data_IF_205860201364
#
_entry.id   IF_205860201364
#
_cell.length_a   1.000
_cell.length_b   1.000
_cell.length_c   1.000
_cell.angle_alpha   90.00
_cell.angle_beta   90.00
_cell.angle_gamma   90.00
#
_symmetry.space_group_name_H-M   'P 1'
#
loop_
_entity.id
_entity.type
_entity.pdbx_description
1 polymer ?
#
# COMPACT_ATOMS: atom_id res chain seq x y z
N UNK A 1 10.38 29.59 -19.06
CA UNK A 1 9.42 28.21 -18.71
C UNK A 1 9.12 28.00 -17.45
N UNK A 2 9.71 28.15 -16.50
CA UNK A 2 9.21 27.78 -15.17
C UNK A 2 7.87 28.50 -14.59
N UNK A 3 7.68 29.23 -15.10
CA UNK A 3 6.53 30.22 -14.82
C UNK A 3 4.93 30.20 -15.61
N UNK A 4 5.28 29.12 -16.76
CA UNK A 4 4.30 27.87 -17.06
C UNK A 4 4.22 26.90 -16.67
N UNK A 5 4.98 26.50 -15.32
CA UNK A 5 5.03 25.02 -15.20
C UNK A 5 3.78 24.97 -14.07
N UNK A 6 3.80 26.18 -13.24
CA UNK A 6 2.98 26.86 -12.17
C UNK A 6 1.78 26.41 -12.47
N UNK A 7 1.26 27.04 -13.91
CA UNK A 7 -0.22 26.91 -14.18
C UNK A 7 -0.90 26.09 -14.21
N UNK A 8 -0.61 25.08 -14.56
CA UNK A 8 -0.87 23.78 -15.38
C UNK A 8 -0.62 22.68 -13.64
N UNK A 9 0.57 22.68 -13.07
CA UNK A 9 0.67 21.75 -11.96
C UNK A 9 1.20 22.87 -10.64
N UNK A 10 0.60 22.17 -9.77
CA UNK A 10 0.97 22.58 -8.19
C UNK A 10 2.34 22.70 -8.68
N UNK A 11 3.16 23.66 -7.99
CA UNK A 11 4.55 23.61 -7.61
C UNK A 11 5.22 24.40 -6.40
N UNK A 12 6.20 23.88 -5.25
CA UNK A 12 6.95 24.07 -4.22
C UNK A 12 8.23 23.46 -4.33
N UNK A 13 8.91 24.02 -3.25
CA UNK A 13 9.67 23.69 -2.65
C UNK A 13 10.24 21.82 -2.07
N UNK A 14 9.27 22.01 -1.61
CA UNK A 14 8.82 20.35 -0.85
C UNK A 14 7.78 19.66 -1.76
N UNK A 15 7.78 18.11 -1.92
CA UNK A 15 6.70 17.39 -2.39
C UNK A 15 5.50 17.64 -1.44
N UNK A 16 4.17 17.78 -1.96
CA UNK A 16 2.90 17.96 -1.67
C UNK A 16 2.10 16.33 -1.47
N UNK A 17 1.26 16.39 -0.70
CA UNK A 17 0.10 15.02 -0.81
C UNK A 17 -0.84 15.32 -2.13
N UNK A 18 -0.82 16.54 -2.83
CA UNK A 18 -1.69 16.94 -3.61
C UNK A 18 -0.97 16.81 -5.65
N UNK A 19 0.49 16.76 -5.13
CA UNK A 19 1.68 16.37 -5.97
C UNK A 19 1.53 14.94 -6.00
N UNK A 20 1.42 14.38 -5.19
CA UNK A 20 2.33 12.52 -4.98
C UNK A 20 1.82 12.01 -3.95
N UNK A 21 0.85 11.35 -4.46
CA UNK A 21 0.13 10.47 -3.29
C UNK A 21 0.87 9.39 -2.53
N UNK A 22 1.92 8.85 -3.45
CA UNK A 22 3.11 8.09 -3.51
C UNK A 22 3.85 8.63 -2.18
N UNK A 23 3.89 10.04 -1.41
CA UNK A 23 4.05 10.86 -0.46
C UNK A 23 3.65 10.07 0.78
N UNK A 24 2.55 10.21 0.53
CA UNK A 24 0.82 9.97 1.92
C UNK A 24 1.53 8.57 2.43
N UNK A 25 1.53 7.90 1.44
CA UNK A 25 2.24 6.22 1.85
C UNK A 25 3.15 6.05 2.51
N UNK A 26 4.40 7.00 1.83
CA UNK A 26 5.77 7.09 2.31
C UNK A 26 5.89 7.30 3.89
N UNK A 27 4.68 8.59 4.09
CA UNK A 27 4.74 8.99 5.56
C UNK A 27 4.30 8.32 6.67
N UNK A 28 3.21 7.30 6.14
CA UNK A 28 2.19 6.39 6.67
C UNK A 28 3.41 5.34 7.09
N UNK A 29 3.87 4.73 5.87
CA UNK A 29 4.96 3.64 6.18
C UNK A 29 6.32 4.13 7.11
N UNK A 30 6.66 5.48 7.08
CA UNK A 30 7.54 5.83 7.82
C UNK A 30 7.17 5.72 9.27
N UNK A 31 5.86 5.98 9.70
CA UNK A 31 5.25 6.02 11.03
C UNK A 31 5.08 4.91 11.72
N UNK A 32 5.17 4.16 10.55
CA UNK A 32 4.75 2.22 10.75
C UNK A 32 6.24 1.58 11.10
N UNK A 33 7.20 1.46 10.48
CA UNK A 33 8.64 1.42 10.69
C UNK A 33 9.35 1.88 12.09
N UNK A 34 9.05 2.96 12.03
CA UNK A 34 9.13 4.02 13.61
C UNK A 34 8.89 2.94 14.86
N UNK A 35 7.23 3.06 14.59
CA UNK A 35 6.56 1.90 15.53
C UNK A 35 6.94 0.67 15.73
N UNK A 36 7.33 -0.15 14.86
CA UNK A 36 7.86 -1.37 14.71
C UNK A 36 9.21 -1.45 14.92
N UNK A 37 9.94 -0.47 15.02
CA UNK A 37 11.25 -0.51 15.23
C UNK A 37 11.69 -1.27 17.11
N UNK A 38 12.87 -1.79 17.19
CA UNK A 38 13.27 -2.09 18.66
C UNK A 38 13.28 -0.80 19.70
N UNK A 39 13.95 -0.03 19.54
CA UNK A 39 13.48 1.14 20.56
C UNK A 39 12.13 1.10 20.78
N UNK A 40 11.13 1.59 19.83
CA UNK A 40 9.47 1.75 20.33
C UNK A 40 8.98 0.69 20.73
N UNK A 41 9.16 -0.18 19.36
CA UNK A 41 7.70 -1.88 19.20
C UNK A 41 6.41 -1.43 19.71
N UNK A 42 5.64 -0.52 19.10
CA UNK A 42 4.25 -0.07 19.53
C UNK A 42 3.96 -0.79 18.50
N UNK A 43 3.34 -2.44 18.97
CA UNK A 43 2.29 -2.62 17.52
C UNK A 43 1.06 -2.25 17.24
N UNK A 44 0.53 -1.39 18.33
CA UNK A 44 -0.92 -0.94 18.18
C UNK A 44 -0.79 0.31 16.89
N UNK A 45 0.54 1.50 17.32
CA UNK A 45 0.61 2.42 16.16
C UNK A 45 0.30 1.28 14.67
N UNK A 46 1.75 0.67 14.39
CA UNK A 46 2.09 -0.28 13.11
C UNK A 46 0.11 -0.95 12.84
N UNK A 47 -0.69 -1.48 13.55
CA UNK A 47 -1.35 -1.98 13.68
C UNK A 47 -2.35 -0.37 12.83
N UNK A 48 -2.47 0.33 13.42
CA UNK A 48 -3.35 1.95 13.02
C UNK A 48 -2.76 2.01 11.36
N UNK A 49 -1.80 1.88 11.38
CA UNK A 49 -1.20 2.62 10.05
C UNK A 49 -1.48 1.51 9.11
N UNK A 50 -0.98 0.63 9.07
CA UNK A 50 -1.65 -0.51 8.11
C UNK A 50 -3.38 -0.24 7.97
N UNK A 51 -4.12 -0.06 8.81
CA UNK A 51 -5.26 0.07 8.40
C UNK A 51 -5.92 1.57 7.27
N UNK A 52 -5.11 2.58 8.03
CA UNK A 52 -4.78 3.42 6.87
C UNK A 52 -4.51 3.11 5.65
N UNK A 53 -3.75 2.36 5.65
CA UNK A 53 -3.03 2.40 4.04
C UNK A 53 -3.60 1.53 3.34
N UNK A 54 -4.70 0.04 4.33
CA UNK A 54 -5.82 -0.59 3.31
C UNK A 54 -7.12 0.39 2.95
N UNK A 55 -7.18 1.42 4.00
CA UNK A 55 -8.60 2.54 3.69
C UNK A 55 -8.26 3.28 2.53
N UNK A 56 -6.84 3.80 1.83
CA UNK A 56 -6.28 4.54 1.56
C UNK A 56 -6.27 4.06 0.19
N UNK A 57 -5.44 2.37 0.15
CA UNK A 57 -5.27 1.95 -1.08
C UNK A 57 -6.82 1.35 -2.07
N UNK A 58 -7.79 0.95 -1.17
CA UNK A 58 -9.33 0.46 -1.46
C UNK A 58 -9.81 1.57 -1.92
N UNK A 59 -9.50 2.95 -1.65
CA UNK A 59 -10.05 3.94 -2.18
C UNK A 59 -9.29 4.19 -3.81
N UNK A 60 -7.78 3.96 -3.62
CA UNK A 60 -7.59 4.05 -4.89
C UNK A 60 -7.89 2.96 -5.75
N UNK A 61 -8.18 1.70 -5.72
CA UNK A 61 -8.23 0.76 -6.32
C UNK A 61 -9.82 0.72 -7.44
N UNK A 62 -10.72 1.67 -6.54
CA UNK A 62 -11.82 2.08 -7.60
C UNK A 62 -12.01 2.83 -8.83
N UNK A 63 -10.82 4.04 -8.40
CA UNK A 63 -10.86 5.06 -9.05
C UNK A 63 -9.29 5.72 -10.05
N UNK A 64 -8.56 4.92 -9.39
CA UNK A 64 -7.30 5.52 -9.64
C UNK A 64 -7.15 5.57 -11.80
N UNK A 65 -7.46 6.67 -12.09
CA UNK A 65 -7.02 6.86 -13.84
C UNK A 65 -6.36 8.03 -13.38
N UNK A 66 -4.81 8.06 -13.30
CA UNK A 66 -4.20 8.82 -13.24
C UNK A 66 -4.05 9.36 -14.68
N UNK A 67 -4.40 10.79 -15.27
CA UNK A 67 -3.60 11.60 -16.45
C UNK A 67 -2.44 11.58 -16.09
N UNK A 68 -1.83 11.06 -17.12
CA UNK A 68 0.03 11.81 -17.24
C UNK A 68 -0.04 12.86 -17.62
N UNK A 69 -0.73 13.11 -18.94
CA UNK A 69 -0.95 14.71 -19.63
C UNK A 69 -1.53 15.74 -19.23
N UNK A 70 -1.48 16.61 -18.63
CA UNK A 70 -1.63 17.88 -18.52
C UNK A 70 -1.91 18.80 -19.95
N UNK A 71 -2.75 19.26 -20.08
CA UNK A 71 -2.97 20.14 -21.21
C UNK A 71 -3.71 21.50 -20.74
N UNK A 72 -3.27 22.59 -21.90
CA UNK A 72 -3.87 24.17 -21.60
C UNK A 72 -5.24 23.76 -22.52
N UNK A 73 -5.87 25.05 -21.97
CA UNK A 73 -7.06 25.62 -23.03
C UNK A 73 -7.16 25.13 -24.30
N UNK A 74 -6.01 25.84 -24.55
CA UNK A 74 -5.66 25.70 -26.04
C UNK A 74 -5.58 23.96 -26.65
N UNK A 75 -5.54 23.22 -25.74
CA UNK A 75 -5.30 22.11 -26.15
C UNK A 75 -3.81 21.15 -25.98
N UNK A 76 -2.96 22.08 -26.12
CA UNK A 76 -1.53 21.36 -26.25
C UNK A 76 -1.08 21.02 -24.93
N UNK A 77 -0.17 20.10 -25.25
CA UNK A 77 0.06 19.62 -24.09
C UNK A 77 1.11 20.07 -23.38
N UNK A 78 1.26 20.71 -22.31
CA UNK A 78 1.89 21.60 -21.05
C UNK A 78 3.14 20.94 -19.77
N UNK A 79 2.46 19.68 -19.59
CA UNK A 79 3.09 18.87 -18.75
C UNK A 79 3.06 17.21 -18.50
N UNK A 80 3.80 16.36 -18.73
CA UNK A 80 4.34 15.13 -18.96
C UNK A 80 4.40 15.08 -17.52
N UNK A 81 3.69 14.21 -16.44
CA UNK A 81 3.93 14.02 -15.02
C UNK A 81 3.89 12.09 -15.16
N UNK A 82 5.12 12.09 -14.37
CA UNK A 82 4.91 10.84 -14.49
C UNK A 82 4.40 10.18 -13.06
N UNK A 83 3.48 9.09 -13.39
CA UNK A 83 2.53 8.95 -12.04
C UNK A 83 2.84 7.87 -11.85
N UNK A 84 2.90 7.59 -10.17
CA UNK A 84 2.96 6.24 -9.84
C UNK A 84 2.47 5.22 -10.19
N UNK A 85 2.49 4.06 -10.57
CA UNK A 85 1.76 2.77 -10.79
C UNK A 85 0.68 2.50 -9.60
N UNK A 86 -0.22 1.71 -9.91
CA UNK A 86 -1.15 1.40 -8.61
C UNK A 86 0.00 -0.12 -8.30
N UNK A 87 0.48 -0.48 -8.46
CA UNK A 87 1.09 -1.89 -8.30
C UNK A 87 2.69 -1.19 -7.19
N UNK A 88 3.17 -0.05 -7.65
CA UNK A 88 3.94 0.73 -6.81
C UNK A 88 3.57 0.98 -5.68
N UNK A 89 2.09 1.16 -5.70
CA UNK A 89 2.22 2.28 -4.07
C UNK A 89 1.09 0.81 -3.18
N UNK A 90 0.90 -0.26 -3.71
CA UNK A 90 0.78 -1.42 -2.66
C UNK A 90 2.39 -1.99 -2.29
N UNK A 91 2.99 -1.99 -3.48
CA UNK A 91 4.77 -2.39 -2.67
C UNK A 91 4.98 -1.42 -1.78
N UNK A 92 5.12 -0.19 -1.75
CA UNK A 92 5.34 0.69 -1.25
C UNK A 92 4.89 0.93 0.18
N UNK A 93 3.79 0.27 0.34
CA UNK A 93 2.68 -0.13 1.70
C UNK A 93 3.05 -0.98 2.40
N UNK A 94 3.27 -2.15 1.79
CA UNK A 94 3.13 -2.80 2.41
C UNK A 94 5.02 -4.00 2.86
N UNK A 95 5.44 -3.43 1.66
CA UNK A 95 7.08 -4.27 1.55
C UNK A 95 7.65 -4.31 3.29
N UNK A 96 7.63 -2.93 3.55
CA UNK A 96 8.79 -2.62 4.07
C UNK A 96 7.86 -2.99 5.80
N UNK A 97 6.72 -3.00 5.97
CA UNK A 97 6.00 -2.75 6.91
C UNK A 97 5.90 -4.27 7.38
N UNK A 98 5.93 -5.69 6.34
CA UNK A 98 5.84 -7.15 6.24
C UNK A 98 7.48 -7.59 6.53
N UNK A 99 8.73 -6.74 5.73
CA UNK A 99 9.95 -7.25 6.29
C UNK A 99 10.27 -6.64 7.94
N UNK A 100 9.81 -5.42 8.40
CA UNK A 100 10.04 -5.04 9.76
C UNK A 100 9.37 -5.80 10.82
N UNK A 101 7.76 -6.21 10.31
CA UNK A 101 7.14 -7.15 10.75
C UNK A 101 7.66 -8.66 11.25
N UNK A 102 8.45 -9.46 10.53
CA UNK A 102 8.91 -10.29 10.52
C UNK A 102 8.91 -10.84 12.34
N UNK A 103 8.07 -12.57 12.28
CA UNK A 103 8.15 -12.97 13.65
C UNK A 103 7.18 -12.42 14.45
N UNK A 104 6.20 -11.25 14.13
CA UNK A 104 5.12 -10.13 14.81
C UNK A 104 3.24 -11.14 14.11
N UNK A 105 2.96 -11.36 14.48
CA UNK A 105 1.73 -12.53 13.89
C UNK A 105 0.57 -11.26 13.81
N UNK A 106 0.37 -10.71 14.78
CA UNK A 106 -0.06 -9.47 15.01
C UNK A 106 -0.27 -8.38 13.62
N UNK A 107 0.65 -8.13 13.42
CA UNK A 107 1.09 -7.13 11.98
C UNK A 107 1.00 -7.94 10.40
N UNK A 108 0.83 -9.59 10.29
CA UNK A 108 1.06 -10.35 9.79
C UNK A 108 -0.32 -10.27 9.27
N UNK A 109 -0.96 -10.83 10.10
CA UNK A 109 -2.55 -11.09 10.14
C UNK A 109 -3.42 -9.13 10.23
N UNK A 110 -2.66 -8.05 10.62
CA UNK A 110 -3.32 -7.22 9.83
C UNK A 110 -3.05 -6.42 8.60
N UNK A 111 -1.65 -6.93 8.14
CA UNK A 111 -1.56 -6.63 6.68
C UNK A 111 -2.21 -7.19 6.02
N UNK A 112 -2.91 -8.89 6.06
CA UNK A 112 -3.80 -9.51 5.13
C UNK A 112 -4.78 -9.71 5.50
N UNK A 113 -5.71 -8.79 6.46
CA UNK A 113 -6.91 -7.90 6.44
C UNK A 113 -6.90 -6.70 6.02
N UNK A 114 -6.16 -6.25 5.75
CA UNK A 114 -5.55 -4.59 4.76
C UNK A 114 -5.75 -5.12 3.21
N UNK A 115 -5.20 -5.92 3.09
CA UNK A 115 -4.62 -7.11 1.68
C UNK A 115 -6.09 -7.30 1.32
N UNK A 116 -7.17 -8.06 2.05
CA UNK A 116 -8.36 -8.19 2.38
C UNK A 116 -9.56 -7.28 1.15
N UNK A 117 -9.27 -6.46 2.42
CA UNK A 117 -10.11 -4.99 2.04
C UNK A 117 -10.11 -4.66 1.27
N UNK A 118 -8.64 -4.28 0.41
CA UNK A 118 -8.41 -3.86 -0.80
C UNK A 118 -8.98 -4.76 -2.11
N UNK A 119 -8.52 -5.94 -2.04
CA UNK A 119 -9.09 -6.72 -2.89
C UNK A 119 -10.62 -6.79 -3.46
N UNK A 120 -11.26 -6.25 -2.05
CA UNK A 120 -12.70 -6.62 -2.19
C UNK A 120 -13.14 -5.34 -2.90
N UNK A 121 -12.51 -4.13 -3.33
CA UNK A 121 -12.90 -3.19 -4.22
C UNK A 121 -12.03 -3.04 -5.40
N UNK A 122 -10.90 -4.12 -5.99
CA UNK A 122 -10.49 -4.23 -7.10
C UNK A 122 -11.12 -5.13 -8.12
N UNK A 123 -11.60 -4.19 -9.46
CA UNK A 123 -12.29 -5.55 -10.34
C UNK A 123 -11.21 -5.89 -11.15
N UNK A 124 -9.68 -4.95 -10.89
CA UNK A 124 -8.95 -5.15 -12.57
C UNK A 124 -8.00 -6.60 -11.94
N UNK A 125 -8.14 -6.74 -12.98
CA UNK A 125 -7.28 -9.08 -12.96
C UNK A 125 -5.59 -8.47 -11.88
N UNK A 126 -5.10 -7.31 -12.81
CA UNK A 126 -3.74 -7.22 -12.65
C UNK A 126 -3.78 -6.56 -11.33
N UNK A 127 -4.19 -5.66 -10.79
CA UNK A 127 -4.49 -4.86 -9.65
C UNK A 127 -4.35 -6.38 -8.29
N UNK A 128 -5.91 -7.15 -8.83
CA UNK A 128 -5.99 -8.21 -8.25
C UNK A 128 -4.95 -9.01 -7.79
N UNK A 129 -3.88 -9.54 -8.52
CA UNK A 129 -2.80 -10.25 -9.20
C UNK A 129 -1.87 -9.18 -7.76
N UNK A 130 -1.48 -8.01 -7.87
CA UNK A 130 -0.47 -7.34 -6.99
C UNK A 130 -1.03 -7.63 -5.46
N UNK A 131 -2.48 -7.62 -5.13
CA UNK A 131 -2.47 -8.18 -3.84
C UNK A 131 -2.56 -8.83 -3.81
N UNK A 132 -2.75 -10.00 -4.25
CA UNK A 132 -2.49 -11.49 -4.25
C UNK A 132 -0.99 -11.56 -4.01
N UNK A 133 -0.58 -11.16 -4.47
CA UNK A 133 0.99 -11.72 -4.56
C UNK A 133 1.91 -10.93 -3.16
N UNK A 134 1.19 -9.95 -2.41
CA UNK A 134 1.74 -9.27 -1.38
C UNK A 134 1.25 -10.40 -0.42
N UNK A 135 0.15 -11.10 -0.52
CA UNK A 135 -0.58 -12.13 0.58
C UNK A 135 0.28 -13.35 0.57
N UNK A 136 0.83 -13.58 -0.43
CA UNK A 136 1.36 -14.76 -0.94
C UNK A 136 3.11 -14.62 0.08
N UNK A 137 3.87 -13.27 -0.54
CA UNK A 137 4.53 -13.21 0.34
C UNK A 137 4.93 -13.29 1.94
N UNK A 138 3.34 -12.50 2.40
CA UNK A 138 3.74 -12.81 4.03
C UNK A 138 3.80 -14.62 4.34
N UNK A 139 2.24 -15.31 3.55
CA UNK A 139 2.54 -16.38 3.79
C UNK A 139 3.92 -17.00 3.87
N UNK A 140 5.01 -16.64 2.78
CA UNK A 140 5.99 -17.76 2.73
C UNK A 140 7.16 -17.38 4.24
N UNK A 141 6.78 -16.20 4.71
CA UNK A 141 7.85 -15.22 5.85
C UNK A 141 7.04 -16.03 7.35
N UNK A 142 5.67 -16.75 7.29
CA UNK A 142 5.39 -17.34 8.41
C UNK A 142 6.55 -18.31 9.03
N UNK A 143 6.50 -19.08 7.66
CA UNK A 143 7.29 -20.35 8.75
C UNK A 143 8.14 -20.04 9.11
N UNK A 144 9.08 -19.52 8.15
CA UNK A 144 11.13 -18.67 8.62
C UNK A 144 10.71 -17.91 10.01
N UNK A 145 9.77 -16.93 10.42
CA UNK A 145 10.16 -16.25 11.17
C UNK A 145 9.05 -16.08 12.56
N UNK A 146 8.22 -16.96 12.52
CA UNK A 146 7.11 -17.30 13.69
C UNK A 146 7.31 -18.81 14.30
N UNK A 147 7.74 -18.96 15.63
CA UNK A 147 8.53 -20.07 16.55
C UNK A 147 7.23 -20.72 16.92
N UNK A 148 5.98 -19.95 17.20
CA UNK A 148 5.03 -20.77 18.21
C UNK A 148 4.47 -21.18 17.00
N UNK A 149 4.03 -22.81 17.31
CA UNK A 149 2.97 -23.10 16.01
C UNK A 149 1.60 -23.00 16.16
N UNK A 150 1.20 -22.16 17.78
CA UNK A 150 -0.54 -21.78 17.45
C UNK A 150 -0.60 -20.54 16.12
N UNK A 151 0.28 -19.48 16.84
CA UNK A 151 0.55 -18.12 15.98
C UNK A 151 0.64 -18.70 14.56
N UNK A 152 1.45 -19.35 14.11
CA UNK A 152 1.70 -19.75 12.68
C UNK A 152 0.37 -20.36 12.14
N UNK A 153 -0.63 -21.13 12.53
CA UNK A 153 -1.69 -21.59 12.72
C UNK A 153 -2.89 -20.52 12.19
N UNK A 154 -3.21 -19.44 13.22
CA UNK A 154 -3.57 -18.26 12.95
C UNK A 154 -3.25 -17.14 12.07
N UNK A 155 -1.90 -17.22 11.75
CA UNK A 155 -1.46 -16.45 10.48
C UNK A 155 -2.30 -16.81 9.18
N UNK A 156 -1.66 -18.87 9.12
CA UNK A 156 -2.45 -19.51 7.86
C UNK A 156 -3.98 -19.35 7.51
N UNK A 157 -4.33 -19.28 8.89
CA UNK A 157 -6.34 -19.14 8.71
C UNK A 157 -6.22 -18.10 7.98
N UNK A 158 -5.69 -16.46 8.07
CA UNK A 158 -6.01 -15.68 7.93
C UNK A 158 -5.54 -15.49 6.25
N UNK A 159 -4.79 -16.35 5.76
CA UNK A 159 -4.08 -16.58 4.49
C UNK A 159 -4.97 -17.20 3.52
N UNK A 160 -5.65 -18.29 3.93
CA UNK A 160 -6.98 -19.12 3.50
C UNK A 160 -8.43 -18.38 3.35
N UNK A 161 -8.47 -17.65 4.33
CA UNK A 161 -9.79 -16.83 4.36
C UNK A 161 -9.11 -15.60 3.44
N UNK A 162 -8.20 -15.46 3.12
CA UNK A 162 -7.78 -13.92 2.18
C UNK A 162 -7.95 -14.60 0.53
N UNK A 163 -7.43 -15.68 -0.15
CA UNK A 163 -7.39 -16.90 -1.25
C UNK A 163 -8.93 -16.95 -1.27
N UNK A 164 -9.60 -17.51 -0.44
CA UNK A 164 -11.37 -17.83 -0.35
C UNK A 164 -11.88 -16.34 -0.75
N UNK A 165 -11.78 -15.49 -0.60
CA UNK A 165 -12.34 -14.13 -0.75
C UNK A 165 -11.60 -13.83 -2.21
N UNK A 166 -10.51 -13.47 -2.45
CA UNK A 166 -9.99 -14.13 -3.82
C UNK A 166 -10.88 -14.89 -4.57
N UNK A 167 -10.31 -15.59 -5.26
CA UNK A 167 -11.95 -16.88 -6.25
C UNK A 167 -12.93 -16.20 -6.45
N UNK A 168 -13.79 -16.17 -5.62
CA UNK A 168 -14.96 -15.61 -5.31
C UNK A 168 -15.84 -14.58 -5.84
N UNK A 169 -14.52 -13.62 -6.07
CA UNK A 169 -14.69 -12.32 -6.62
C UNK A 169 -14.16 -12.47 -8.32
#
# INVERSE_FOLDING_TARGET
MAENFARGHVTGATRTLVQDVSFGIDQIVEIALRALSSAVNDTFTALTCIDWLGDCLSRIAVSWNPTPVRRCRDGYIRVIAAQVSYERLVQRAFEKIRQAGAGQPAVMIRELDALAQIADRVTDPERRRVVAEQAAMIERQVAESVPEEADREDVLRRCLIFRTALALT
#
